data_IF_897112628476
#
_entry.id   IF_897112628476
#
_cell.length_a   1.000
_cell.length_b   1.000
_cell.length_c   1.000
_cell.angle_alpha   90.00
_cell.angle_beta   90.00
_cell.angle_gamma   90.00
#
_symmetry.space_group_name_H-M   'P 1'
#
loop_
_entity.id
_entity.type
_entity.pdbx_description
1 polymer ?
#
# COMPACT_ATOMS: atom_id res chain seq x y z
N UNK A 1 0.81 80.76 -23.97
CA UNK A 1 2.02 79.60 -24.57
C UNK A 1 1.38 78.91 -25.31
N UNK A 2 2.38 78.66 -26.27
CA UNK A 2 1.14 78.49 -28.13
C UNK A 2 1.56 76.96 -27.83
N UNK A 3 0.39 76.26 -28.15
CA UNK A 3 0.54 74.82 -28.03
C UNK A 3 0.99 74.58 -29.51
N UNK A 4 2.02 74.06 -29.96
CA UNK A 4 2.79 73.74 -31.12
C UNK A 4 2.05 72.02 -31.44
N UNK A 5 1.94 71.88 -32.47
CA UNK A 5 1.65 70.58 -32.42
C UNK A 5 2.46 69.30 -32.17
N UNK A 6 2.01 68.44 -31.21
CA UNK A 6 3.37 66.97 -31.38
C UNK A 6 3.71 66.71 -32.72
N UNK A 7 4.84 66.85 -33.54
CA UNK A 7 5.66 66.22 -34.49
C UNK A 7 6.76 65.07 -34.35
N UNK A 8 6.39 64.10 -33.96
CA UNK A 8 7.25 62.86 -33.55
C UNK A 8 6.00 61.47 -33.92
N UNK A 9 6.39 61.49 -35.19
CA UNK A 9 5.97 60.33 -35.63
C UNK A 9 7.01 59.01 -35.52
N UNK A 10 7.58 58.24 -35.47
CA UNK A 10 8.58 57.38 -34.61
C UNK A 10 9.23 57.84 -35.59
N UNK A 11 10.72 58.33 -35.33
CA UNK A 11 12.00 58.15 -36.28
C UNK A 11 12.25 57.28 -36.62
N UNK A 12 11.99 57.10 -38.40
CA UNK A 12 12.52 56.37 -39.39
C UNK A 12 13.90 56.56 -38.79
N UNK A 13 14.37 55.47 -38.95
CA UNK A 13 16.19 54.70 -39.33
C UNK A 13 16.34 55.24 -40.48
N UNK A 14 16.94 56.46 -40.83
CA UNK A 14 17.89 56.25 -42.41
C UNK A 14 18.55 55.24 -42.53
N UNK A 15 19.50 54.40 -41.75
CA UNK A 15 20.44 53.83 -42.13
C UNK A 15 19.77 52.31 -42.84
N UNK A 16 18.05 52.37 -41.76
CA UNK A 16 17.66 50.95 -42.20
C UNK A 16 17.66 50.31 -43.76
N UNK A 17 18.38 49.32 -44.22
CA UNK A 17 18.78 48.73 -45.60
C UNK A 17 17.29 48.59 -46.21
N UNK A 18 16.33 48.38 -45.11
CA UNK A 18 14.90 48.04 -45.92
C UNK A 18 13.98 49.19 -46.25
N UNK A 19 14.44 50.22 -45.51
CA UNK A 19 13.94 51.79 -45.70
C UNK A 19 14.81 52.49 -46.94
N UNK A 20 16.31 52.51 -46.85
CA UNK A 20 16.84 52.38 -48.08
C UNK A 20 16.66 51.96 -49.72
N UNK A 21 16.00 50.99 -49.34
CA UNK A 21 15.75 50.12 -50.91
C UNK A 21 13.97 50.58 -51.23
N UNK A 22 13.33 51.10 -50.06
CA UNK A 22 12.15 51.96 -49.95
C UNK A 22 12.02 53.23 -50.67
N UNK A 23 12.85 54.06 -50.35
CA UNK A 23 13.57 55.36 -50.25
C UNK A 23 13.86 55.52 -52.08
N UNK A 24 14.53 54.75 -52.25
CA UNK A 24 15.41 54.96 -53.53
C UNK A 24 14.60 54.44 -54.51
N UNK A 25 13.33 53.66 -54.39
CA UNK A 25 12.46 53.42 -55.42
C UNK A 25 11.64 55.13 -56.19
N UNK A 26 11.68 54.94 -57.63
CA UNK A 26 11.02 55.92 -58.64
C UNK A 26 9.97 56.54 -58.16
N UNK A 27 10.13 57.89 -58.54
CA UNK A 27 8.45 58.36 -58.34
C UNK A 27 6.97 57.53 -58.40
N UNK A 28 6.12 57.50 -57.93
CA UNK A 28 5.09 56.34 -58.50
C UNK A 28 3.33 57.44 -58.55
N UNK A 29 3.60 58.67 -57.90
CA UNK A 29 2.37 59.55 -57.81
C UNK A 29 2.83 60.68 -58.35
N UNK A 30 1.49 60.99 -59.03
CA UNK A 30 1.37 62.38 -59.86
C UNK A 30 2.17 62.31 -61.54
N UNK A 31 2.59 63.66 -61.53
CA UNK A 31 3.32 64.10 -62.96
C UNK A 31 4.52 63.30 -62.98
N UNK A 32 5.17 62.88 -62.09
CA UNK A 32 6.23 62.42 -62.24
C UNK A 32 6.58 60.32 -62.12
N UNK A 33 5.35 60.37 -61.58
CA UNK A 33 5.04 58.89 -61.97
C UNK A 33 4.51 58.10 -63.19
N UNK A 34 3.66 59.52 -63.63
CA UNK A 34 3.15 58.92 -65.34
C UNK A 34 4.32 59.44 -66.02
N UNK A 35 5.40 59.76 -65.79
CA UNK A 35 7.11 59.64 -66.56
C UNK A 35 7.93 58.77 -66.25
N UNK A 36 7.69 58.18 -64.96
CA UNK A 36 8.44 56.92 -64.87
C UNK A 36 7.96 56.01 -65.48
N UNK A 37 6.57 56.06 -65.65
CA UNK A 37 5.67 54.71 -66.25
C UNK A 37 5.85 54.90 -67.97
N UNK A 38 6.51 55.97 -68.26
CA UNK A 38 6.65 56.04 -70.14
C UNK A 38 7.92 55.61 -70.03
N UNK A 39 9.06 55.20 -68.89
CA UNK A 39 10.18 54.59 -68.94
C UNK A 39 11.27 55.43 -68.64
N UNK A 40 11.20 56.71 -67.79
CA UNK A 40 12.30 57.31 -67.20
C UNK A 40 12.36 56.90 -65.80
N UNK A 41 13.23 57.62 -65.03
CA UNK A 41 13.85 57.08 -63.57
C UNK A 41 14.06 58.08 -63.48
N UNK A 42 13.08 59.12 -62.39
CA UNK A 42 13.01 60.32 -61.92
C UNK A 42 12.84 59.75 -60.55
N UNK A 43 13.58 60.51 -59.51
CA UNK A 43 13.45 60.93 -57.85
C UNK A 43 12.30 61.39 -57.50
N UNK A 44 11.93 60.78 -56.23
CA UNK A 44 10.48 61.05 -55.49
C UNK A 44 11.02 62.81 -54.96
N UNK A 45 9.92 63.34 -54.83
CA UNK A 45 9.70 64.21 -54.06
C UNK A 45 9.85 64.05 -52.57
N UNK A 46 9.90 65.38 -51.87
CA UNK A 46 10.26 65.63 -50.45
C UNK A 46 9.02 65.01 -49.59
N UNK A 47 7.60 65.82 -50.39
CA UNK A 47 6.42 65.11 -49.55
C UNK A 47 6.08 63.49 -50.42
N UNK A 48 6.34 62.78 -51.17
CA UNK A 48 6.16 61.64 -51.24
C UNK A 48 7.34 60.67 -50.16
N UNK A 49 8.52 61.23 -50.42
CA UNK A 49 9.01 60.64 -49.49
C UNK A 49 8.62 60.73 -47.80
N UNK A 50 8.30 61.79 -47.47
CA UNK A 50 7.16 62.23 -46.21
C UNK A 50 6.17 60.94 -45.81
N UNK A 51 5.56 60.84 -47.37
CA UNK A 51 4.33 59.96 -46.80
C UNK A 51 4.74 58.61 -46.90
N UNK A 52 5.79 58.22 -47.76
CA UNK A 52 6.53 56.41 -47.63
C UNK A 52 7.27 56.60 -46.13
N UNK A 53 7.77 57.50 -45.37
CA UNK A 53 8.81 57.46 -44.12
C UNK A 53 7.38 57.51 -42.90
N UNK A 54 6.49 58.32 -43.14
CA UNK A 54 5.03 57.79 -42.76
C UNK A 54 4.37 56.21 -42.52
N UNK A 55 4.33 55.80 -43.75
CA UNK A 55 4.11 54.49 -43.83
C UNK A 55 4.49 53.36 -43.61
N UNK A 56 6.31 53.77 -43.44
CA UNK A 56 7.58 52.52 -43.32
C UNK A 56 7.24 52.50 -41.79
N UNK A 57 7.22 54.10 -41.02
CA UNK A 57 6.78 53.92 -39.45
C UNK A 57 6.16 53.45 -38.91
N UNK A 58 4.61 53.10 -39.85
CA UNK A 58 3.46 52.56 -39.17
C UNK A 58 3.29 51.66 -39.68
N UNK A 59 4.09 50.64 -40.51
CA UNK A 59 4.26 49.49 -41.10
C UNK A 59 5.04 48.57 -39.61
N UNK A 60 6.53 49.29 -39.36
CA UNK A 60 7.46 48.74 -38.33
C UNK A 60 6.14 49.10 -37.10
N UNK A 61 5.89 49.70 -36.53
CA UNK A 61 5.44 50.34 -35.47
C UNK A 61 4.41 49.12 -34.95
N UNK A 62 3.08 48.54 -36.16
CA UNK A 62 2.05 47.54 -36.51
C UNK A 62 3.00 46.70 -36.20
N UNK A 63 4.24 46.76 -36.97
CA UNK A 63 4.89 44.20 -36.30
C UNK A 63 5.84 44.32 -35.45
N UNK A 64 5.96 45.65 -34.60
CA UNK A 64 6.56 45.60 -33.29
C UNK A 64 5.64 45.44 -31.95
N UNK A 65 4.43 45.81 -32.94
CA UNK A 65 2.98 45.92 -31.63
C UNK A 65 2.58 44.42 -32.06
N UNK A 66 2.69 43.29 -33.07
CA UNK A 66 2.43 42.12 -32.98
C UNK A 66 3.50 41.37 -32.88
N UNK A 67 4.58 41.08 -32.77
CA UNK A 67 5.77 40.74 -32.31
C UNK A 67 5.89 40.85 -30.80
N UNK A 68 5.60 41.46 -30.36
CA UNK A 68 5.16 41.95 -28.28
C UNK A 68 4.01 41.63 -28.16
N UNK A 69 2.96 41.55 -28.72
CA UNK A 69 1.31 40.64 -28.45
C UNK A 69 1.71 39.02 -28.56
N UNK A 70 2.77 38.82 -29.95
CA UNK A 70 2.83 37.14 -29.58
C UNK A 70 3.68 36.39 -28.69
N UNK A 71 4.84 37.35 -28.35
CA UNK A 71 5.55 37.17 -27.35
C UNK A 71 4.98 37.01 -26.15
N UNK A 72 4.05 38.25 -25.29
CA UNK A 72 3.66 37.98 -24.73
C UNK A 72 2.35 36.85 -24.32
N UNK A 73 2.08 36.38 -25.42
CA UNK A 73 0.63 35.41 -25.55
C UNK A 73 1.59 33.99 -25.14
N UNK A 74 3.14 34.16 -25.68
CA UNK A 74 3.95 32.79 -25.34
C UNK A 74 4.50 32.86 -23.67
N UNK A 75 4.31 34.15 -23.34
CA UNK A 75 4.60 34.14 -22.09
C UNK A 75 3.54 33.77 -21.01
N UNK A 76 2.68 34.44 -21.12
CA UNK A 76 1.33 33.89 -20.90
C UNK A 76 0.83 32.22 -21.02
N UNK A 77 0.91 31.95 -22.37
CA UNK A 77 0.82 30.22 -22.10
C UNK A 77 1.78 29.31 -21.27
N UNK A 78 2.94 29.69 -21.34
CA UNK A 78 4.10 29.22 -20.80
C UNK A 78 3.89 28.93 -18.98
N UNK A 79 3.64 30.53 -18.28
CA UNK A 79 2.95 30.82 -16.88
C UNK A 79 1.93 30.03 -16.75
N UNK A 80 0.56 29.93 -17.69
CA UNK A 80 -0.43 29.03 -17.14
C UNK A 80 -0.20 27.83 -17.31
N UNK A 81 0.79 27.07 -18.23
CA UNK A 81 1.24 25.94 -18.15
C UNK A 81 1.98 25.44 -17.03
N UNK A 82 3.14 26.53 -16.03
CA UNK A 82 3.76 26.12 -15.32
C UNK A 82 2.83 26.02 -14.25
N UNK A 83 1.55 26.83 -14.00
CA UNK A 83 0.68 26.74 -12.88
C UNK A 83 -0.17 25.53 -12.87
N UNK A 84 -0.72 24.98 -14.50
CA UNK A 84 -1.31 23.84 -13.97
C UNK A 84 -0.19 22.67 -13.75
N UNK A 85 0.78 22.44 -13.76
CA UNK A 85 1.92 21.82 -14.15
C UNK A 85 2.20 21.40 -12.91
N UNK A 86 2.16 22.55 -11.58
CA UNK A 86 2.35 22.97 -10.04
C UNK A 86 0.92 22.29 -9.62
N UNK A 87 0.05 22.65 -10.11
CA UNK A 87 -1.39 22.12 -9.76
C UNK A 87 -1.54 20.62 -9.55
N UNK A 88 -1.47 20.25 -10.80
CA UNK A 88 -1.28 18.73 -11.01
C UNK A 88 -0.22 18.29 -9.92
N UNK A 89 0.84 18.34 -10.14
CA UNK A 89 2.05 18.26 -8.96
C UNK A 89 1.34 18.03 -7.41
N UNK A 90 0.98 19.12 -6.92
CA UNK A 90 -0.30 19.07 -5.56
C UNK A 90 -0.79 18.25 -5.08
N UNK A 91 -2.23 18.29 -5.92
CA UNK A 91 -3.16 16.96 -6.45
C UNK A 91 -2.24 16.11 -6.04
N UNK A 92 -1.61 15.25 -7.15
CA UNK A 92 -0.66 14.08 -6.84
C UNK A 92 -0.02 14.22 -6.05
N UNK A 93 0.49 14.52 -4.82
CA UNK A 93 1.15 14.76 -3.72
C UNK A 93 0.06 15.16 -2.47
N UNK A 94 -1.22 15.32 -2.71
CA UNK A 94 -2.52 15.11 -1.84
C UNK A 94 -2.66 13.64 -1.83
N UNK A 95 -3.26 13.36 -2.80
CA UNK A 95 -4.10 12.08 -3.47
C UNK A 95 -3.01 10.97 -3.19
N UNK A 96 -1.22 11.13 -3.30
CA UNK A 96 -0.55 10.10 -2.40
C UNK A 96 -1.05 9.97 -0.79
N UNK A 97 -0.81 11.27 -0.12
CA UNK A 97 -1.01 11.19 0.92
C UNK A 97 -2.24 11.03 1.54
N UNK A 98 -2.92 10.95 0.91
CA UNK A 98 -4.52 10.34 1.40
C UNK A 98 -4.72 8.97 1.47
N UNK A 99 -3.61 8.69 0.12
CA UNK A 99 -3.96 6.68 0.03
C UNK A 99 -2.67 6.46 1.26
N UNK A 100 -2.11 6.64 1.60
CA UNK A 100 -0.92 6.39 2.66
C UNK A 100 -1.44 6.37 4.47
N UNK A 101 -2.33 7.56 4.09
CA UNK A 101 -3.31 7.86 5.21
C UNK A 101 -4.43 6.69 5.51
N UNK A 102 -4.76 6.31 4.34
CA UNK A 102 -5.86 5.43 4.50
C UNK A 102 -5.46 3.97 4.57
N UNK A 103 -4.38 3.51 4.02
CA UNK A 103 -3.68 2.19 4.16
C UNK A 103 -3.13 2.20 6.01
N UNK A 104 -2.32 3.19 6.22
CA UNK A 104 -2.26 3.21 7.76
C UNK A 104 -3.40 2.93 8.50
N UNK A 105 -4.32 4.18 8.04
CA UNK A 105 -5.79 3.63 8.99
C UNK A 105 -6.15 2.30 8.88
N UNK A 106 -5.95 1.47 7.83
CA UNK A 106 -6.80 0.22 8.03
C UNK A 106 -5.32 -0.46 8.48
N UNK A 107 -3.99 -0.26 8.41
CA UNK A 107 -3.17 -1.41 8.92
C UNK A 107 -3.65 -1.09 10.75
N UNK A 108 -3.27 -0.04 11.46
CA UNK A 108 -3.96 0.31 13.04
C UNK A 108 -5.28 -0.58 13.28
N UNK A 109 -6.03 -0.60 12.56
CA UNK A 109 -7.39 -0.77 12.34
C UNK A 109 -7.47 -2.56 12.66
N UNK A 110 -6.89 -3.09 11.55
CA UNK A 110 -6.91 -4.55 11.68
C UNK A 110 -5.44 -5.22 12.65
N UNK A 111 -4.46 -4.11 13.45
CA UNK A 111 -3.60 -4.73 14.05
C UNK A 111 -4.50 -4.31 15.69
N UNK A 112 -5.40 -3.47 15.68
CA UNK A 112 -6.34 -3.31 17.15
C UNK A 112 -7.13 -4.43 17.32
N UNK A 113 -7.95 -4.73 16.14
CA UNK A 113 -8.60 -6.24 16.19
C UNK A 113 -7.52 -7.49 16.89
N UNK A 114 -6.69 -7.57 15.77
CA UNK A 114 -5.66 -8.42 16.51
C UNK A 114 -5.50 -8.55 17.83
N UNK A 115 -4.95 -7.17 18.10
CA UNK A 115 -4.72 -7.19 19.32
C UNK A 115 -5.95 -7.77 20.32
N UNK A 116 -7.12 -7.59 19.59
CA UNK A 116 -7.82 -7.59 20.54
C UNK A 116 -8.47 -9.07 20.57
N UNK A 117 -8.36 -9.71 19.26
CA UNK A 117 -8.91 -11.51 19.69
C UNK A 117 -7.46 -12.09 20.11
N UNK A 118 -6.44 -12.01 20.05
CA UNK A 118 -5.60 -12.43 21.22
C UNK A 118 -5.79 -12.11 22.19
N UNK A 119 -6.30 -11.08 23.20
CA UNK A 119 -6.39 -10.88 24.30
C UNK A 119 -7.65 -11.46 24.88
N UNK A 120 -8.83 -11.48 23.80
CA UNK A 120 -9.86 -12.98 24.40
C UNK A 120 -9.17 -14.21 24.73
N UNK A 121 -8.35 -14.85 23.73
CA UNK A 121 -8.07 -16.17 23.58
C UNK A 121 -6.84 -16.37 24.66
N UNK A 122 -6.25 -15.08 25.61
CA UNK A 122 -5.49 -15.00 26.71
C UNK A 122 -6.12 -15.03 27.87
N UNK A 123 -7.12 -14.83 27.89
CA UNK A 123 -8.23 -14.79 28.89
C UNK A 123 -7.67 -15.77 29.98
N UNK A 124 -7.47 -15.60 31.55
CA UNK A 124 -7.44 -15.97 32.75
C UNK A 124 -9.20 -17.00 32.53
N UNK A 125 -8.58 -18.36 33.06
CA UNK A 125 -10.17 -19.32 32.72
C UNK A 125 -10.31 -19.43 34.09
N UNK A 126 -9.68 -19.16 35.27
CA UNK A 126 -9.95 -19.48 36.28
C UNK A 126 -9.88 -21.06 36.69
N UNK A 127 -8.62 -21.80 36.46
CA UNK A 127 -8.64 -23.21 36.24
C UNK A 127 -8.60 -24.11 34.79
N UNK A 128 -8.78 -25.10 34.89
CA UNK A 128 -8.55 -25.64 33.50
C UNK A 128 -10.05 -25.55 32.75
N UNK A 129 -9.89 -25.96 31.43
CA UNK A 129 -11.17 -25.95 30.37
C UNK A 129 -10.74 -26.79 29.66
N UNK A 130 -11.57 -27.58 29.84
CA UNK A 130 -11.73 -28.94 28.60
C UNK A 130 -12.72 -28.51 27.26
N UNK A 131 -11.98 -29.09 26.15
CA UNK A 131 -12.72 -28.77 24.72
C UNK A 131 -13.20 -30.18 23.97
N UNK A 132 -14.05 -30.36 24.01
CA UNK A 132 -14.32 -31.55 23.11
C UNK A 132 -14.38 -31.23 21.89
N UNK A 133 -13.68 -32.10 21.09
CA UNK A 133 -13.86 -32.40 19.36
C UNK A 133 -14.30 -33.54 19.61
N UNK A 134 -16.16 -33.77 19.17
CA UNK A 134 -16.08 -34.95 19.02
C UNK A 134 -17.42 -35.14 17.79
N UNK A 135 -17.23 -36.06 16.73
CA UNK A 135 -17.86 -36.02 15.25
C UNK A 135 -18.02 -38.01 15.18
N UNK A 136 -19.34 -38.29 14.69
CA UNK A 136 -19.40 -39.50 14.91
C UNK A 136 -18.86 -40.02 13.38
N UNK A 137 -19.00 -39.34 12.21
CA UNK A 137 -18.30 -39.53 11.27
C UNK A 137 -17.06 -39.67 11.11
N UNK A 138 -15.91 -40.87 10.88
CA UNK A 138 -14.85 -41.37 10.31
C UNK A 138 -14.37 -39.72 9.16
N UNK A 139 -13.08 -39.24 9.14
CA UNK A 139 -12.51 -38.30 8.26
C UNK A 139 -12.92 -37.33 8.32
N UNK A 140 -13.71 -36.84 9.34
CA UNK A 140 -14.31 -35.44 9.52
C UNK A 140 -13.22 -34.47 10.04
N UNK A 141 -12.13 -34.95 10.33
CA UNK A 141 -11.10 -33.77 10.32
C UNK A 141 -11.11 -33.65 11.88
N UNK A 142 -11.67 -34.38 13.29
CA UNK A 142 -11.42 -34.44 14.61
C UNK A 142 -10.08 -34.11 15.06
N UNK A 143 -9.23 -34.34 14.54
CA UNK A 143 -7.73 -34.94 15.12
C UNK A 143 -6.57 -33.75 14.34
N UNK A 144 -7.18 -33.78 13.47
CA UNK A 144 -6.51 -32.37 12.65
C UNK A 144 -7.03 -30.51 13.19
N UNK A 145 -8.27 -30.68 13.32
CA UNK A 145 -8.97 -29.98 14.26
C UNK A 145 -8.43 -29.47 15.74
N UNK A 146 -8.29 -30.54 16.58
CA UNK A 146 -7.90 -30.96 17.75
C UNK A 146 -6.64 -30.21 17.73
N UNK A 147 -5.28 -30.90 17.01
CA UNK A 147 -4.14 -30.31 16.63
C UNK A 147 -3.70 -29.10 16.50
N UNK A 148 -4.69 -28.59 15.40
CA UNK A 148 -4.60 -26.64 15.33
C UNK A 148 -5.18 -26.26 16.00
N UNK A 149 -5.99 -26.36 16.98
CA UNK A 149 -6.45 -25.62 17.69
C UNK A 149 -6.14 -25.61 19.16
N UNK A 150 -5.35 -26.53 19.54
CA UNK A 150 -4.40 -26.89 20.60
C UNK A 150 -2.82 -25.64 20.24
N UNK A 151 -2.49 -26.50 18.65
CA UNK A 151 -1.17 -25.05 18.39
C UNK A 151 -1.90 -23.96 18.49
N UNK A 152 -3.23 -23.47 17.97
CA UNK A 152 -3.62 -21.83 18.18
C UNK A 152 -3.70 -21.14 19.60
N UNK A 153 -3.79 -22.04 20.42
CA UNK A 153 -4.23 -21.79 22.01
C UNK A 153 -2.47 -21.70 22.67
N UNK A 154 -1.63 -22.48 22.45
CA UNK A 154 -0.39 -22.89 22.35
C UNK A 154 0.70 -21.36 22.26
N UNK A 155 0.47 -20.98 20.71
CA UNK A 155 1.25 -20.12 20.23
C UNK A 155 0.02 -18.53 20.45
N UNK A 156 -0.65 -18.31 20.94
CA UNK A 156 -1.34 -17.32 21.24
C UNK A 156 -1.77 -17.01 22.38
N UNK A 157 -1.85 -18.06 23.78
CA UNK A 157 -1.42 -18.05 25.05
C UNK A 157 -0.71 -18.12 25.95
N UNK A 158 0.61 -19.07 25.07
CA UNK A 158 1.92 -19.08 25.30
C UNK A 158 1.74 -20.16 26.26
N UNK A 159 1.42 -21.27 26.24
CA UNK A 159 1.57 -22.56 26.89
C UNK A 159 0.25 -22.88 27.62
N UNK A 160 0.70 -23.94 28.31
CA UNK A 160 -0.65 -25.02 29.08
C UNK A 160 -1.64 -25.39 28.70
N UNK A 161 -1.55 -25.92 27.29
CA UNK A 161 -2.20 -26.70 26.61
C UNK A 161 -2.22 -28.29 26.31
N UNK A 162 -2.44 -29.39 26.63
CA UNK A 162 -2.39 -30.41 26.16
C UNK A 162 -3.38 -31.16 25.17
N UNK A 163 -3.21 -31.23 24.17
CA UNK A 163 -3.97 -32.02 23.38
C UNK A 163 -3.61 -33.50 23.52
N UNK A 164 -5.16 -34.02 23.65
CA UNK A 164 -5.55 -35.57 23.79
C UNK A 164 -6.58 -35.93 22.72
N UNK A 165 -5.76 -37.09 22.26
CA UNK A 165 -6.66 -38.31 21.55
C UNK A 165 -7.02 -39.10 22.19
N UNK A 166 -8.53 -38.87 22.60
CA UNK A 166 -9.81 -39.76 22.96
C UNK A 166 -10.44 -40.89 22.08
N UNK A 167 -9.52 -41.28 21.74
CA UNK A 167 -9.64 -42.33 20.55
C UNK A 167 -9.35 -43.74 21.11
N UNK A 168 -10.76 -44.61 21.49
CA UNK A 168 -11.13 -46.13 21.78
C UNK A 168 -10.39 -47.00 20.50
N UNK A 169 -10.21 -46.79 19.39
CA UNK A 169 -9.25 -47.68 19.28
C UNK A 169 -7.65 -47.03 18.41
N UNK A 170 -7.48 -46.85 17.04
CA UNK A 170 -6.17 -46.03 16.60
C UNK A 170 -6.57 -44.52 16.58
N UNK A 171 -6.11 -43.85 17.74
CA UNK A 171 -5.61 -42.71 17.18
C UNK A 171 -4.54 -41.84 16.58
N UNK A 172 -5.05 -40.65 15.51
CA UNK A 172 -4.01 -40.48 14.94
C UNK A 172 -3.04 -39.48 14.75
N UNK A 173 -3.11 -38.12 15.82
CA UNK A 173 -2.81 -37.34 16.70
C UNK A 173 -1.12 -37.27 17.07
N UNK A 174 -0.93 -38.94 17.72
CA UNK A 174 0.81 -38.99 17.63
C UNK A 174 1.34 -38.94 16.69
N UNK A 175 0.88 -39.47 15.05
CA UNK A 175 1.63 -39.33 13.79
C UNK A 175 1.82 -37.99 13.23
N UNK A 176 0.78 -37.14 13.52
CA UNK A 176 0.61 -35.74 13.43
C UNK A 176 1.85 -34.48 14.24
N UNK A 177 1.82 -35.17 15.67
CA UNK A 177 3.06 -34.84 16.16
C UNK A 177 4.21 -34.79 16.02
N UNK A 178 5.14 -33.80 16.53
CA UNK A 178 6.65 -34.24 17.17
C UNK A 178 6.66 -35.25 17.98
N UNK A 179 7.67 -36.18 17.20
CA UNK A 179 8.11 -36.95 18.14
C UNK A 179 8.64 -36.73 19.56
N UNK A 180 9.05 -37.57 20.72
CA UNK A 180 9.88 -37.36 21.55
C UNK A 180 10.94 -38.24 21.86
N UNK A 181 11.36 -38.46 23.36
CA UNK A 181 12.68 -39.39 23.44
C UNK A 181 11.95 -40.33 23.96
N UNK A 182 10.77 -40.74 24.18
CA UNK A 182 9.74 -41.67 24.64
C UNK A 182 8.51 -41.68 23.56
N UNK A 183 8.18 -43.06 24.09
CA UNK A 183 7.22 -43.39 23.04
C UNK A 183 5.66 -43.68 23.69
N UNK A 184 6.43 -42.57 25.46
CA UNK A 184 4.57 -43.19 26.23
C UNK A 184 3.62 -42.81 25.59
N UNK A 185 2.60 -43.24 25.45
CA UNK A 185 1.08 -43.26 25.59
C UNK A 185 0.12 -42.58 26.73
N UNK A 186 -1.37 -42.28 26.50
CA UNK A 186 -2.19 -42.07 26.93
C UNK A 186 -2.25 -44.01 27.74
N UNK A 187 -2.02 -44.99 27.64
CA UNK A 187 -2.04 -46.23 27.79
C UNK A 187 -1.11 -46.62 28.99
N UNK A 188 -0.19 -45.93 28.83
CA UNK A 188 1.31 -46.02 29.73
C UNK A 188 0.81 -44.73 30.95
N UNK A 189 0.53 -43.20 30.52
CA UNK A 189 -0.01 -42.89 32.13
C UNK A 189 -1.07 -43.69 32.65
N UNK A 190 -2.28 -44.27 32.41
CA UNK A 190 -3.04 -44.94 33.06
C UNK A 190 -2.48 -46.10 34.07
N UNK A 191 -1.42 -47.05 32.89
CA UNK A 191 -0.65 -47.96 34.07
C UNK A 191 -0.21 -47.58 35.00
N UNK A 192 0.69 -46.74 34.39
CA UNK A 192 2.09 -46.23 35.05
C UNK A 192 1.49 -45.07 36.56
N UNK A 193 0.70 -44.40 35.45
CA UNK A 193 0.96 -42.53 36.43
C UNK A 193 -0.25 -42.55 37.40
N UNK A 194 -1.31 -43.19 36.77
CA UNK A 194 -3.03 -42.94 37.63
C UNK A 194 -2.98 -43.73 39.08
N UNK A 195 -2.56 -44.59 39.42
CA UNK A 195 -2.55 -45.29 40.67
C UNK A 195 -1.95 -44.18 41.87
N UNK A 196 -0.82 -43.33 41.08
CA UNK A 196 0.06 -42.31 41.97
C UNK A 196 -0.20 -41.10 41.77
N UNK A 197 -1.46 -40.94 41.02
CA UNK A 197 -2.10 -39.20 41.22
C UNK A 197 -3.35 -39.68 42.21
N UNK A 198 -3.52 -40.34 42.78
CA UNK A 198 -4.26 -40.35 43.80
C UNK A 198 -3.77 -39.72 45.04
N UNK A 199 -2.51 -39.27 45.04
CA UNK A 199 -2.20 -38.53 46.28
C UNK A 199 -1.76 -37.09 45.73
N UNK A 200 -1.49 -36.14 47.00
CA UNK A 200 -1.40 -34.78 46.45
C UNK A 200 -0.31 -34.60 46.29
N UNK A 201 0.77 -35.35 46.17
CA UNK A 201 2.03 -35.30 45.80
C UNK A 201 2.79 -36.00 44.66
N UNK A 202 1.71 -36.41 44.31
CA UNK A 202 1.78 -37.42 42.69
C UNK A 202 1.33 -35.95 42.19
N UNK A 203 0.30 -35.04 41.92
CA UNK A 203 0.11 -34.57 41.15
C UNK A 203 0.65 -33.27 40.27
N UNK A 204 1.83 -33.63 40.44
CA UNK A 204 3.00 -32.26 40.26
C UNK A 204 2.85 -32.27 38.39
N UNK A 205 3.25 -31.06 37.79
CA UNK A 205 2.76 -31.28 36.75
C UNK A 205 3.76 -31.77 35.39
N UNK A 206 5.38 -32.01 36.38
CA UNK A 206 6.07 -32.66 35.65
C UNK A 206 5.80 -34.71 36.00
N UNK A 207 5.12 -34.76 36.53
CA UNK A 207 4.63 -36.76 36.40
C UNK A 207 4.54 -36.78 35.18
N UNK A 208 3.26 -35.43 34.10
CA UNK A 208 3.11 -35.61 33.14
C UNK A 208 3.92 -35.49 32.20
N UNK A 209 4.75 -34.72 32.24
CA UNK A 209 6.04 -34.30 31.11
C UNK A 209 6.93 -35.70 30.61
N UNK A 210 6.43 -37.13 31.44
CA UNK A 210 7.45 -38.15 31.06
C UNK A 210 6.55 -38.89 30.07
N UNK A 211 4.76 -38.14 29.95
CA UNK A 211 3.90 -38.55 28.97
C UNK A 211 3.35 -38.12 27.62
N UNK A 212 3.73 -36.86 27.71
CA UNK A 212 3.33 -35.27 26.87
C UNK A 212 4.71 -35.56 25.95
N UNK A 213 4.24 -35.44 24.81
CA UNK A 213 5.18 -34.84 23.73
C UNK A 213 5.18 -33.27 23.35
N UNK A 214 6.26 -32.02 23.60
CA UNK A 214 6.27 -31.11 23.56
C UNK A 214 5.82 -30.70 21.97
N UNK A 215 5.34 -29.52 21.56
CA UNK A 215 5.63 -28.98 19.88
C UNK A 215 6.68 -28.33 19.17
N UNK A 216 7.19 -27.52 20.29
CA UNK A 216 8.09 -26.33 20.13
C UNK A 216 7.47 -25.34 20.23
N UNK A 217 7.65 -24.45 19.00
CA UNK A 217 7.32 -22.87 19.42
C UNK A 217 5.80 -22.84 19.37
N UNK A 218 4.54 -24.06 18.91
CA UNK A 218 4.15 -23.87 19.59
C UNK A 218 2.92 -24.05 20.66
N UNK A 219 4.13 -24.21 21.64
CA UNK A 219 3.76 -24.11 23.08
C UNK A 219 2.78 -24.85 23.43
N UNK A 220 2.51 -26.10 22.93
CA UNK A 220 1.36 -27.40 23.52
C UNK A 220 1.94 -28.65 23.93
N UNK A 221 1.21 -29.87 24.34
CA UNK A 221 1.48 -30.80 24.31
C UNK A 221 1.27 -31.72 23.77
N UNK A 222 1.18 -32.73 23.51
CA UNK A 222 -0.01 -33.99 23.10
C UNK A 222 0.49 -34.82 24.16
N UNK A 223 -0.83 -35.60 24.08
CA UNK A 223 -0.67 -36.65 24.59
C UNK A 223 -1.49 -37.91 23.71
N UNK A 224 -0.44 -38.69 23.31
CA UNK A 224 -0.91 -39.44 22.11
C UNK A 224 -1.72 -40.80 22.53
N UNK A 225 -2.28 -41.41 22.09
CA UNK A 225 -2.98 -42.67 21.95
C UNK A 225 -2.17 -43.45 21.61
N UNK A 226 -2.53 -45.05 22.37
CA UNK A 226 -1.30 -45.90 21.79
C UNK A 226 -1.64 -46.70 20.23
N UNK A 227 -1.21 -46.94 19.28
CA UNK A 227 -1.13 -47.46 18.30
C UNK A 227 -1.12 -48.90 18.59
N UNK A 228 -1.14 -49.85 19.44
CA UNK A 228 -1.09 -50.85 19.22
C UNK A 228 -2.96 -51.28 19.58
N UNK A 229 -3.12 -52.10 19.02
CA UNK A 229 -4.69 -52.42 19.05
C UNK A 229 -4.80 -53.27 20.23
N UNK A 230 -4.09 -53.95 20.62
CA UNK A 230 -4.20 -54.96 21.63
C UNK A 230 -4.39 -54.19 23.25
N UNK A 231 -4.10 -52.82 23.43
CA UNK A 231 -3.89 -51.81 24.51
C UNK A 231 -5.28 -50.96 24.18
N UNK A 232 -6.02 -50.84 23.61
CA UNK A 232 -6.96 -50.21 22.97
C UNK A 232 -8.23 -49.85 23.67
N UNK A 233 -8.58 -51.27 24.57
CA UNK A 233 -9.46 -51.80 25.42
C UNK A 233 -9.45 -50.59 26.91
N UNK A 234 -7.91 -50.11 26.90
CA UNK A 234 -7.73 -49.97 28.39
C UNK A 234 -8.70 -48.15 28.45
N UNK A 235 -8.67 -47.61 27.25
CA UNK A 235 -9.82 -46.03 27.13
C UNK A 235 -10.66 -46.80 26.88
N UNK A 236 -11.36 -46.84 27.93
CA UNK A 236 -12.88 -47.22 28.00
C UNK A 236 -13.36 -45.74 28.54
N UNK A 237 -14.05 -46.05 29.28
CA UNK A 237 -14.81 -45.04 30.52
C UNK A 237 -14.15 -44.51 31.35
N UNK A 238 -14.13 -45.59 32.13
CA UNK A 238 -13.50 -45.24 33.50
C UNK A 238 -11.84 -44.69 33.19
N UNK A 239 -11.04 -45.17 32.24
CA UNK A 239 -9.90 -44.38 31.84
C UNK A 239 -9.72 -43.08 31.04
N UNK A 240 -11.10 -42.58 30.26
CA UNK A 240 -11.49 -41.55 29.85
C UNK A 240 -11.52 -40.70 31.27
N UNK A 241 -12.62 -40.71 32.00
CA UNK A 241 -12.62 -40.01 32.89
C UNK A 241 -11.51 -39.94 33.96
N UNK A 242 -10.28 -41.30 34.15
CA UNK A 242 -9.16 -41.11 34.74
C UNK A 242 -8.18 -40.34 34.44
N UNK A 243 -8.04 -39.86 33.25
CA UNK A 243 -7.07 -39.25 32.55
C UNK A 243 -7.53 -37.78 32.54
N UNK A 244 -8.87 -37.59 32.00
CA UNK A 244 -9.93 -36.01 31.79
C UNK A 244 -9.91 -35.89 33.30
N UNK A 245 -10.00 -36.14 34.48
CA UNK A 245 -9.28 -36.16 36.08
C UNK A 245 -8.05 -35.46 35.98
N UNK A 246 -6.84 -36.47 35.96
CA UNK A 246 -5.54 -36.07 35.77
C UNK A 246 -5.29 -34.50 35.17
N UNK A 247 -5.44 -34.47 33.97
CA UNK A 247 -5.30 -33.42 32.82
C UNK A 247 -6.33 -32.37 33.87
N UNK A 248 -7.58 -31.98 34.40
CA UNK A 248 -8.08 -30.81 34.94
C UNK A 248 -7.66 -31.09 36.37
N UNK A 249 -6.51 -31.30 37.02
CA UNK A 249 -6.14 -30.89 38.44
C UNK A 249 -4.95 -29.57 38.27
#
# INVERSE_FOLDING_TARGET
AVTGPPSSGPAVDENDPAWRQIAEKPAEQGLRGTLNGMGMKLAPKEAELAERRAAFAAQQAQEQQRQAEEEQARLAEEEQRRLAEEERARAEAEAQRAHESRQAARQREAAERDREQRRLIQTNFMGVKTILVANPKGGARKTTSTYLLAATMGIIRGGSVIAWDANETMGTLGERSQQDQHSHTVVDLLEQAAPSFTSIEGSRLGALDAYVRPQGDSHFDVLASDEDATRQDIVDREGFETVHEILSR
#
